data_IF_796252111564
#
_entry.id   IF_796252111564
#
_cell.length_a   1.000
_cell.length_b   1.000
_cell.length_c   1.000
_cell.angle_alpha   90.00
_cell.angle_beta   90.00
_cell.angle_gamma   90.00
#
_symmetry.space_group_name_H-M   'P 1'
#
loop_
_entity.id
_entity.type
_entity.pdbx_description
1 polymer ?
#
# COMPACT_ATOMS: atom_id res chain seq x y z
N UNK A 1 1.09 -13.17 12.29
CA UNK A 1 0.83 -14.06 11.14
C UNK A 1 1.74 -13.84 10.33
N UNK A 2 1.23 -12.27 9.44
CA UNK A 2 1.72 -12.42 8.53
C UNK A 2 1.35 -10.32 8.25
N UNK A 3 2.45 -9.22 7.87
CA UNK A 3 2.14 -8.15 7.33
C UNK A 3 1.49 -7.94 6.09
N UNK A 4 0.47 -7.49 5.82
CA UNK A 4 -0.38 -6.84 4.55
C UNK A 4 -0.20 -5.54 4.00
N UNK A 5 1.15 -5.59 3.73
CA UNK A 5 1.42 -3.49 3.42
C UNK A 5 0.38 -3.54 1.83
N UNK A 6 -0.64 -2.87 2.46
CA UNK A 6 -1.44 -2.10 1.67
C UNK A 6 -2.42 -1.04 2.29
N UNK A 7 -2.99 0.01 1.49
CA UNK A 7 -3.58 1.36 1.87
C UNK A 7 -5.04 1.23 0.82
N UNK A 8 -5.74 2.07 1.03
CA UNK A 8 -6.92 2.25 0.50
C UNK A 8 -6.85 3.19 -1.03
N UNK A 9 -5.72 3.73 -1.06
CA UNK A 9 -5.31 4.29 -2.49
C UNK A 9 -3.70 3.69 -3.25
N UNK A 10 -3.09 3.41 -2.05
CA UNK A 10 -1.56 2.49 -2.31
C UNK A 10 -1.74 1.43 -2.07
N UNK A 11 -0.37 1.18 -2.67
CA UNK A 11 0.67 -0.17 -1.89
C UNK A 11 1.55 0.06 -1.04
N UNK A 12 1.44 1.20 0.10
CA UNK A 12 2.25 1.68 1.40
C UNK A 12 1.22 1.21 2.46
N UNK A 13 2.27 1.44 3.95
CA UNK A 13 1.64 1.87 4.80
C UNK A 13 0.68 3.37 5.15
N UNK A 14 -0.40 2.92 6.36
CA UNK A 14 -1.07 4.00 6.66
C UNK A 14 0.00 5.12 7.45
N UNK A 15 -0.21 6.06 7.85
CA UNK A 15 0.54 6.89 9.16
C UNK A 15 -0.19 7.16 10.05
N UNK A 16 -0.30 7.00 11.41
CA UNK A 16 -0.86 7.86 11.98
C UNK A 16 -0.04 9.21 12.57
N UNK A 17 -0.68 9.89 12.53
CA UNK A 17 0.21 11.70 12.72
C UNK A 17 -0.69 12.43 13.32
N UNK A 18 0.76 13.13 14.32
CA UNK A 18 -0.13 14.30 15.30
C UNK A 18 -0.11 15.64 14.02
N UNK A 19 -0.58 16.18 14.02
CA UNK A 19 -1.19 16.95 13.36
C UNK A 19 -1.97 18.20 14.12
N UNK A 20 -1.45 19.71 13.80
CA UNK A 20 -1.76 21.20 14.24
C UNK A 20 -2.45 21.95 13.11
N UNK A 21 -3.52 22.85 13.23
CA UNK A 21 -3.40 23.55 12.60
C UNK A 21 -2.23 24.93 11.86
N UNK A 22 -1.85 25.19 10.61
CA UNK A 22 -0.92 25.61 9.97
C UNK A 22 -0.66 27.22 10.51
N UNK A 23 -1.33 27.79 11.37
CA UNK A 23 -1.67 28.76 12.24
C UNK A 23 -1.12 28.88 13.32
N UNK A 24 -1.01 27.67 14.02
CA UNK A 24 -0.48 27.86 15.79
C UNK A 24 0.61 27.28 15.57
N UNK A 25 1.20 27.95 16.28
CA UNK A 25 2.49 28.08 17.17
C UNK A 25 3.65 26.60 17.86
N UNK A 26 2.78 25.63 17.15
CA UNK A 26 3.15 24.06 18.11
C UNK A 26 4.40 23.62 17.08
N UNK A 27 5.66 23.60 17.28
CA UNK A 27 6.46 23.04 16.98
C UNK A 27 6.44 21.22 16.99
N UNK A 28 6.52 21.12 18.39
CA UNK A 28 6.49 19.87 18.18
C UNK A 28 5.53 19.44 19.56
N UNK A 29 5.47 17.94 19.60
CA UNK A 29 4.40 17.08 21.08
C UNK A 29 4.77 17.95 22.11
N UNK A 30 5.94 18.73 22.86
CA UNK A 30 5.73 19.21 23.85
C UNK A 30 5.17 20.51 24.13
N UNK A 31 5.01 21.18 23.03
CA UNK A 31 4.13 22.64 23.08
C UNK A 31 2.73 22.28 23.39
N UNK A 32 2.42 20.84 23.22
CA UNK A 32 0.82 20.47 23.74
C UNK A 32 0.74 20.17 25.01
N UNK A 33 1.89 21.03 25.81
CA UNK A 33 1.47 20.57 27.93
C UNK A 33 0.22 21.43 28.12
N UNK A 34 -0.66 20.83 28.36
CA UNK A 34 -1.68 21.34 29.05
C UNK A 34 -3.18 21.10 28.26
N UNK A 35 -2.78 20.35 26.53
CA UNK A 35 -3.60 21.12 25.62
C UNK A 35 -4.57 19.92 25.41
N UNK A 36 -5.82 19.90 24.48
CA UNK A 36 -6.49 19.37 23.85
C UNK A 36 -6.23 18.42 22.64
N UNK A 37 -6.13 16.99 22.76
CA UNK A 37 -6.22 16.18 21.54
C UNK A 37 -7.27 15.06 21.33
N UNK A 38 -7.59 15.55 20.09
CA UNK A 38 -8.68 14.74 19.36
C UNK A 38 -7.97 13.50 18.46
N UNK A 39 -8.76 12.57 19.11
CA UNK A 39 -7.92 11.19 17.98
C UNK A 39 -9.36 10.22 18.30
N UNK A 40 -9.59 9.02 17.44
CA UNK A 40 -9.96 7.73 17.79
C UNK A 40 -8.97 6.57 18.45
N UNK A 41 -7.93 6.84 18.32
CA UNK A 41 -6.80 6.38 19.18
C UNK A 41 -6.33 6.84 20.37
N UNK A 42 -7.07 6.85 20.83
CA UNK A 42 -6.96 7.62 22.38
C UNK A 42 -5.62 7.01 23.38
N UNK A 43 -5.35 5.42 23.95
CA UNK A 43 -5.02 4.97 24.46
C UNK A 43 -3.46 4.90 23.96
N UNK A 44 -3.55 5.11 22.47
CA UNK A 44 -2.50 4.97 21.71
C UNK A 44 -1.55 6.31 22.33
N UNK A 45 -2.20 7.12 21.44
CA UNK A 45 -1.72 8.67 21.55
C UNK A 45 -1.69 9.20 23.38
N UNK A 46 -2.02 8.43 24.29
CA UNK A 46 -1.89 8.75 25.74
C UNK A 46 -0.70 8.28 26.11
N UNK A 47 -0.41 7.24 25.84
CA UNK A 47 1.07 6.12 25.66
C UNK A 47 2.02 6.74 24.73
N UNK A 48 1.97 7.62 23.92
CA UNK A 48 2.48 8.30 22.94
C UNK A 48 3.10 9.65 23.81
N UNK A 49 1.68 10.27 24.32
CA UNK A 49 2.45 11.57 25.12
C UNK A 49 3.38 11.22 26.64
N UNK A 50 3.01 9.77 26.72
CA UNK A 50 3.65 9.47 28.59
C UNK A 50 5.11 9.26 27.83
N UNK A 51 5.15 8.42 27.20
CA UNK A 51 6.66 8.20 26.44
C UNK A 51 7.59 9.70 25.81
N UNK A 52 6.84 10.86 25.79
CA UNK A 52 7.55 12.12 25.48
C UNK A 52 7.66 13.06 26.80
N UNK A 53 6.85 12.88 27.85
CA UNK A 53 7.26 13.54 29.37
C UNK A 53 6.21 14.23 29.27
N UNK A 54 5.31 14.38 27.64
CA UNK A 54 3.71 15.26 27.94
C UNK A 54 2.34 14.98 28.20
N UNK A 55 2.10 15.88 29.04
CA UNK A 55 0.47 15.93 30.22
C UNK A 55 -0.58 16.67 28.76
N UNK A 56 -1.55 16.11 28.16
CA UNK A 56 -2.02 16.57 27.49
C UNK A 56 -3.69 16.05 27.51
N UNK A 57 -4.64 16.51 27.46
CA UNK A 57 -6.26 16.22 27.15
C UNK A 57 -6.09 15.20 26.45
N UNK A 58 -6.50 13.80 25.94
CA UNK A 58 -7.08 13.18 24.59
C UNK A 58 -8.25 12.98 24.76
N UNK A 59 -8.76 13.34 23.92
CA UNK A 59 -10.58 13.29 23.93
C UNK A 59 -10.65 12.28 22.69
N UNK A 60 -11.82 11.64 22.63
CA UNK A 60 -11.87 10.74 22.01
C UNK A 60 -13.20 11.35 20.83
N UNK A 61 -13.15 11.24 19.42
CA UNK A 61 -13.56 11.76 17.92
C UNK A 61 -14.37 10.27 17.25
N UNK A 62 -15.16 10.88 17.17
CA UNK A 62 -16.04 9.64 16.40
C UNK A 62 -16.50 10.51 14.96
N UNK A 63 -14.98 10.22 14.31
CA UNK A 63 -14.57 10.59 12.99
C UNK A 63 -14.86 12.24 12.71
N UNK A 64 -14.39 12.71 11.79
CA UNK A 64 -14.28 14.31 11.37
C UNK A 64 -13.61 14.81 11.99
N UNK A 65 -12.57 14.45 12.77
CA UNK A 65 -11.41 14.51 13.53
C UNK A 65 -10.67 16.16 12.88
N UNK A 66 -10.52 15.95 11.59
CA UNK A 66 -9.64 17.19 11.09
C UNK A 66 -10.25 18.71 11.45
N UNK A 67 -11.94 18.81 11.37
CA UNK A 67 -12.48 19.90 11.67
C UNK A 67 -12.14 20.12 13.08
N UNK A 68 -12.29 19.69 13.98
CA UNK A 68 -11.52 19.83 15.21
C UNK A 68 -11.12 21.26 15.64
N UNK A 69 -9.64 21.16 15.22
CA UNK A 69 -8.93 22.31 15.51
C UNK A 69 -9.39 23.47 14.72
N UNK A 70 -9.27 24.83 15.58
CA UNK A 70 -8.58 24.98 16.59
C UNK A 70 -10.08 25.04 17.88
N UNK A 71 -11.32 25.01 17.34
CA UNK A 71 -12.21 24.96 18.24
C UNK A 71 -12.60 23.80 19.08
N UNK A 72 -12.34 22.91 19.05
CA UNK A 72 -12.83 22.18 19.66
C UNK A 72 -12.08 20.99 20.49
N UNK A 73 -10.43 21.36 19.79
CA UNK A 73 -9.26 20.75 19.97
C UNK A 73 -8.08 21.90 19.74
N UNK A 74 -7.10 21.43 20.43
CA UNK A 74 -5.54 22.23 19.86
C UNK A 74 -4.80 21.39 18.38
N UNK A 75 -4.85 19.89 19.15
CA UNK A 75 -4.18 19.39 17.75
C UNK A 75 -5.09 17.88 17.67
N UNK A 76 -4.64 17.24 16.95
CA UNK A 76 -5.19 16.05 16.47
C UNK A 76 -4.41 15.02 16.19
N UNK A 77 -4.55 13.36 16.94
CA UNK A 77 -4.11 12.45 15.95
C UNK A 77 -4.53 11.64 15.07
N UNK A 78 -4.57 11.69 14.04
CA UNK A 78 -5.00 11.01 12.83
C UNK A 78 -4.25 10.14 11.65
N UNK A 79 -5.40 9.27 11.15
CA UNK A 79 -4.73 8.11 9.99
C UNK A 79 -4.63 9.00 8.71
N UNK A 80 -3.23 8.86 7.97
CA UNK A 80 -2.98 9.63 7.30
C UNK A 80 -2.60 8.80 6.25
N UNK A 81 -2.91 8.94 4.66
CA UNK A 81 -2.19 7.88 3.37
C UNK A 81 -1.34 8.97 2.88
N UNK A 82 -1.81 10.14 2.20
CA UNK A 82 -1.61 11.22 1.33
C UNK A 82 -1.37 12.07 2.20
N UNK A 83 -2.17 12.52 3.17
CA UNK A 83 -2.30 13.96 3.59
C UNK A 83 -3.32 14.89 3.39
N UNK A 84 -3.79 14.68 2.46
CA UNK A 84 -4.86 15.39 1.28
C UNK A 84 -6.53 15.88 2.16
N UNK A 85 -6.88 15.04 3.31
CA UNK A 85 -7.18 15.37 4.26
C UNK A 85 -7.45 16.59 5.28
N UNK A 86 -5.64 16.02 6.03
CA UNK A 86 -5.14 17.35 7.00
C UNK A 86 -5.06 18.63 5.85
N UNK A 87 -4.21 18.56 4.78
CA UNK A 87 -4.15 20.39 4.04
C UNK A 87 -5.51 20.81 3.86
N UNK A 88 -6.65 19.85 3.32
CA UNK A 88 -7.88 20.49 2.92
C UNK A 88 -8.33 21.16 4.05
N UNK A 89 -8.13 21.08 5.60
CA UNK A 89 -8.61 21.40 6.91
C UNK A 89 -7.56 22.19 7.26
N UNK A 90 -6.32 23.04 6.72
CA UNK A 90 -5.45 23.89 7.25
C UNK A 90 -4.79 23.25 8.18
N UNK A 91 -3.81 21.66 8.34
CA UNK A 91 -3.69 21.13 9.37
C UNK A 91 -1.98 20.62 8.67
N UNK A 92 -1.30 20.84 9.49
CA UNK A 92 0.09 20.33 9.41
C UNK A 92 0.42 19.10 10.39
N UNK A 93 1.48 18.61 9.75
CA UNK A 93 1.89 16.70 10.41
C UNK A 93 3.22 17.74 11.15
N UNK A 94 3.02 17.16 12.04
CA UNK A 94 3.89 17.65 13.19
C UNK A 94 5.24 16.40 13.17
N UNK A 95 4.49 15.63 13.10
CA UNK A 95 5.13 13.99 13.62
C UNK A 95 4.79 12.60 13.52
N UNK A 96 4.79 11.80 12.64
CA UNK A 96 4.71 10.56 12.74
C UNK A 96 4.36 9.85 14.14
N UNK A 97 3.12 9.40 14.65
CA UNK A 97 3.21 8.57 16.08
C UNK A 97 3.70 6.93 15.22
N UNK A 98 2.96 6.81 14.62
CA UNK A 98 3.36 5.17 14.40
C UNK A 98 3.15 5.22 12.72
N UNK A 99 3.83 4.13 11.83
CA UNK A 99 3.19 3.22 10.56
C UNK A 99 2.26 2.26 11.10
N UNK A 100 0.88 2.11 10.53
CA UNK A 100 0.39 0.89 10.62
C UNK A 100 0.25 0.24 8.92
N UNK A 101 -0.43 -0.75 9.19
CA UNK A 101 -0.78 -1.76 7.97
C UNK A 101 -1.57 -2.85 8.56
N UNK A 102 -2.59 -3.82 7.22
CA UNK A 102 -3.25 -4.79 7.56
C UNK A 102 -2.75 -5.96 8.32
N UNK A 103 -2.91 -6.60 9.09
CA UNK A 103 -2.16 -7.72 9.79
C UNK A 103 -3.30 -9.10 9.82
N UNK A 104 -2.56 -10.27 9.48
CA UNK A 104 -3.25 -11.17 9.56
C UNK A 104 -3.02 -11.57 11.10
N UNK A 105 -3.93 -11.48 12.10
CA UNK A 105 -3.66 -12.12 13.47
C UNK A 105 -4.09 -13.38 13.91
N UNK A 106 -3.30 -14.26 14.93
CA UNK A 106 -3.82 -15.67 15.51
C UNK A 106 -3.79 -15.40 17.18
N UNK A 107 -4.94 -16.39 17.75
CA UNK A 107 -4.80 -16.66 19.00
C UNK A 107 -3.84 -17.34 19.30
N UNK A 108 -2.90 -16.95 20.38
CA UNK A 108 -1.62 -17.95 20.69
C UNK A 108 -1.74 -19.32 20.81
N UNK A 109 -3.00 -19.74 21.50
CA UNK A 109 -3.07 -21.38 21.70
C UNK A 109 -3.63 -21.86 20.23
N UNK A 110 -4.14 -21.24 19.34
CA UNK A 110 -4.53 -21.74 18.02
C UNK A 110 -3.76 -21.85 17.03
N UNK A 111 -2.30 -21.28 17.65
CA UNK A 111 -1.26 -21.46 16.81
C UNK A 111 -0.61 -23.00 17.37
N UNK A 112 -0.95 -23.36 18.51
CA UNK A 112 -0.44 -24.72 19.03
C UNK A 112 -0.60 -25.83 18.61
N UNK A 113 -1.67 -25.89 17.88
CA UNK A 113 -2.82 -26.81 17.85
C UNK A 113 -2.29 -26.61 16.04
N UNK A 114 -1.70 -28.12 15.31
CA UNK A 114 -0.91 -28.19 14.54
C UNK A 114 -2.16 -28.21 13.22
N UNK A 115 -3.74 -28.65 13.24
CA UNK A 115 -4.22 -28.41 12.15
C UNK A 115 -4.85 -27.42 12.03
N UNK A 116 -4.88 -26.52 12.82
CA UNK A 116 -5.25 -24.66 13.25
C UNK A 116 -3.95 -23.90 11.95
N UNK A 117 -2.93 -24.29 12.84
CA UNK A 117 -1.66 -23.96 12.35
C UNK A 117 -1.72 -23.60 10.79
N UNK A 118 -1.56 -25.17 10.72
CA UNK A 118 -1.60 -25.47 9.11
C UNK A 118 -3.18 -24.76 8.29
N UNK A 119 -4.16 -24.47 8.71
CA UNK A 119 -4.87 -23.53 8.52
C UNK A 119 -4.51 -22.23 7.97
N UNK A 120 -3.82 -21.67 8.93
CA UNK A 120 -3.60 -20.23 8.97
C UNK A 120 -2.72 -20.14 8.30
N UNK A 121 -1.63 -21.20 8.19
CA UNK A 121 -0.84 -20.85 6.99
C UNK A 121 -0.96 -21.08 5.61
N UNK A 122 -1.74 -21.92 5.18
CA UNK A 122 -3.01 -21.63 4.48
C UNK A 122 -2.78 -20.48 3.60
N UNK A 123 -3.82 -19.96 4.52
CA UNK A 123 -4.44 -18.78 4.60
C UNK A 123 -3.61 -17.62 4.21
N UNK A 124 -2.33 -17.96 5.29
CA UNK A 124 -1.35 -16.72 5.16
C UNK A 124 -0.85 -16.64 3.55
N UNK A 125 -0.68 -17.93 3.15
CA UNK A 125 0.09 -18.02 1.67
C UNK A 125 -0.63 -17.50 0.29
N UNK A 126 -2.44 -17.56 0.91
CA UNK A 126 -3.25 -17.31 -0.48
C UNK A 126 -3.52 -15.51 -0.06
N UNK A 127 -3.47 -15.04 1.16
CA UNK A 127 -3.14 -13.54 1.06
C UNK A 127 -1.83 -12.80 0.60
N UNK A 128 -0.90 -13.02 0.72
CA UNK A 128 0.56 -13.05 0.38
C UNK A 128 0.32 -13.51 -1.28
N UNK A 129 0.06 -14.22 -1.64
CA UNK A 129 -0.35 -13.91 -3.66
C UNK A 129 -1.02 -13.01 -3.65
N UNK A 130 -2.21 -12.86 -3.05
CA UNK A 130 -2.99 -11.87 -3.17
C UNK A 130 -2.56 -10.20 -3.33
N UNK A 131 -1.87 -9.92 -2.19
CA UNK A 131 -0.45 -8.96 -2.04
C UNK A 131 0.31 -8.59 -3.27
N UNK A 132 1.34 -9.89 -3.71
CA UNK A 132 1.83 -10.14 -4.67
C UNK A 132 1.67 -10.19 -5.97
N UNK A 133 0.09 -10.31 -6.57
CA UNK A 133 -0.48 -9.71 -7.57
C UNK A 133 -0.84 -8.59 -7.45
N UNK A 134 -0.86 -7.27 -6.46
CA UNK A 134 -1.41 -6.28 -6.33
C UNK A 134 -0.39 -5.35 -6.98
N UNK A 135 -1.33 -4.43 -8.30
CA UNK A 135 -0.23 -3.57 -9.38
C UNK A 135 -0.03 -4.11 -10.30
N UNK A 136 -0.24 -5.89 -10.65
CA UNK A 136 0.44 -6.53 -11.23
C UNK A 136 -0.63 -6.92 -13.10
N UNK A 137 0.08 -7.06 -13.97
CA UNK A 137 -0.66 -7.68 -15.03
C UNK A 137 -0.49 -8.69 -15.36
N UNK A 138 -0.80 -9.23 -16.19
CA UNK A 138 -0.25 -10.62 -17.30
C UNK A 138 -0.15 -9.84 -18.51
N UNK A 139 0.73 -9.60 -19.33
CA UNK A 139 0.84 -9.80 -20.87
C UNK A 139 0.77 -10.73 -21.72
N UNK A 140 0.06 -11.01 -22.61
CA UNK A 140 0.38 -11.83 -23.72
C UNK A 140 0.37 -11.45 -25.01
N UNK A 141 1.17 -11.95 -25.98
CA UNK A 141 1.37 -11.22 -27.08
C UNK A 141 1.97 -12.31 -28.37
N UNK A 142 1.64 -12.05 -29.69
CA UNK A 142 2.16 -12.86 -30.53
C UNK A 142 3.05 -11.96 -31.17
N UNK A 143 4.33 -12.42 -31.53
CA UNK A 143 5.70 -11.81 -32.20
C UNK A 143 6.19 -12.64 -33.35
N UNK A 144 6.55 -12.17 -34.39
CA UNK A 144 7.15 -13.00 -35.37
C UNK A 144 8.71 -13.95 -34.88
N UNK A 145 9.40 -14.74 -35.13
CA UNK A 145 11.02 -14.51 -34.71
C UNK A 145 11.77 -13.88 -35.10
N UNK A 146 11.70 -13.22 -36.15
CA UNK A 146 12.54 -12.21 -36.74
C UNK A 146 12.48 -10.61 -35.58
N UNK A 147 11.39 -10.53 -34.57
CA UNK A 147 11.06 -9.42 -33.74
C UNK A 147 10.98 -9.41 -32.61
N UNK A 148 11.62 -11.18 -32.15
CA UNK A 148 11.62 -11.39 -30.65
C UNK A 148 12.79 -10.61 -29.87
N UNK A 149 13.78 -10.10 -30.34
CA UNK A 149 14.75 -9.35 -29.81
C UNK A 149 14.18 -7.94 -29.64
N UNK A 150 13.68 -7.48 -30.51
CA UNK A 150 13.17 -5.96 -30.65
C UNK A 150 12.00 -6.28 -29.53
N UNK A 151 11.16 -7.25 -29.22
CA UNK A 151 9.81 -6.72 -28.40
C UNK A 151 10.58 -7.28 -27.12
N UNK A 152 11.22 -8.41 -26.81
CA UNK A 152 11.98 -8.38 -25.59
C UNK A 152 12.94 -7.30 -24.97
N UNK A 153 13.50 -6.93 -25.66
CA UNK A 153 14.36 -5.60 -25.45
C UNK A 153 13.35 -4.19 -24.94
N UNK A 154 12.20 -4.55 -25.35
CA UNK A 154 11.26 -3.14 -24.73
C UNK A 154 10.51 -3.69 -23.15
N UNK A 155 10.45 -4.90 -22.95
CA UNK A 155 9.96 -5.32 -21.92
C UNK A 155 10.69 -5.29 -20.37
N UNK A 156 10.51 -5.12 -19.05
CA UNK A 156 11.05 -4.75 -18.32
C UNK A 156 12.12 -6.12 -17.61
N UNK A 157 13.84 -6.03 -18.00
CA UNK A 157 14.49 -6.98 -17.52
C UNK A 157 14.26 -7.68 -16.10
N UNK A 158 13.29 -7.45 -15.81
CA UNK A 158 13.47 -8.36 -14.52
C UNK A 158 12.20 -9.74 -13.98
N UNK A 159 12.00 -9.96 -15.70
CA UNK A 159 11.57 -11.58 -15.70
C UNK A 159 11.56 -11.56 -17.18
N UNK A 160 12.56 -13.20 -17.31
CA UNK A 160 12.52 -13.81 -18.85
C UNK A 160 10.49 -14.30 -18.89
N UNK A 161 10.41 -13.16 -20.15
CA UNK A 161 9.56 -14.11 -20.42
C UNK A 161 9.28 -15.64 -21.40
N UNK A 162 7.96 -15.78 -21.06
CA UNK A 162 7.85 -17.59 -21.14
C UNK A 162 7.39 -17.22 -22.83
N UNK A 163 8.56 -17.99 -23.55
CA UNK A 163 8.20 -17.92 -24.77
C UNK A 163 8.07 -19.27 -25.84
N UNK A 164 6.21 -19.60 -26.42
CA UNK A 164 6.21 -20.61 -26.87
C UNK A 164 5.67 -20.74 -28.48
N UNK A 165 6.26 -21.60 -29.30
CA UNK A 165 5.77 -21.49 -30.39
C UNK A 165 4.39 -21.92 -30.66
N UNK A 166 4.13 -21.37 -31.74
CA UNK A 166 2.82 -20.90 -32.11
C UNK A 166 2.25 -22.11 -33.48
N UNK A 167 1.47 -22.32 -33.96
CA UNK A 167 0.81 -23.20 -35.25
C UNK A 167 1.58 -22.93 -36.08
N UNK A 168 1.41 -21.86 -36.50
CA UNK A 168 2.65 -21.05 -37.30
C UNK A 168 4.21 -20.92 -36.64
N UNK A 169 5.19 -21.98 -37.46
CA UNK A 169 6.21 -21.78 -36.61
C UNK A 169 6.99 -20.31 -36.89
N UNK A 170 6.62 -19.85 -38.20
CA UNK A 170 7.52 -18.22 -37.79
C UNK A 170 6.70 -17.25 -36.51
N UNK A 171 5.64 -17.82 -36.06
CA UNK A 171 4.90 -16.86 -34.84
C UNK A 171 5.85 -17.56 -33.80
N UNK A 172 5.49 -16.76 -32.41
CA UNK A 172 5.72 -17.11 -31.06
C UNK A 172 5.14 -16.75 -30.36
N UNK A 173 4.21 -16.97 -29.11
CA UNK A 173 3.52 -16.57 -28.11
C UNK A 173 4.72 -16.16 -26.91
N UNK A 174 4.37 -14.52 -26.79
CA UNK A 174 5.27 -14.27 -25.40
C UNK A 174 4.15 -13.76 -24.48
N UNK A 175 4.44 -14.40 -23.08
CA UNK A 175 4.09 -13.65 -22.13
C UNK A 175 4.86 -13.48 -20.72
N UNK A 176 4.35 -12.60 -19.96
CA UNK A 176 5.09 -11.97 -19.22
C UNK A 176 4.49 -11.64 -17.93
N UNK A 177 4.77 -11.14 -17.06
CA UNK A 177 4.06 -10.19 -16.11
C UNK A 177 5.08 -9.48 -15.46
N UNK A 178 4.13 -7.80 -15.61
CA UNK A 178 4.66 -6.76 -15.10
C UNK A 178 4.08 -5.89 -14.25
N UNK A 179 4.62 -4.66 -13.72
CA UNK A 179 3.93 -3.47 -12.80
C UNK A 179 2.80 -2.75 -14.24
N UNK A 180 1.40 -2.84 -13.76
CA UNK A 180 0.13 -2.46 -14.42
C UNK A 180 0.31 -0.60 -14.75
N UNK A 181 1.52 -0.13 -13.68
CA UNK A 181 1.91 1.24 -14.22
C UNK A 181 2.87 1.77 -15.55
N UNK A 182 3.53 0.54 -15.76
CA UNK A 182 3.96 0.43 -16.99
C UNK A 182 3.77 -0.13 -18.10
N UNK A 183 2.66 -0.22 -18.34
CA UNK A 183 1.91 -1.25 -19.04
C UNK A 183 1.73 -0.28 -20.24
N UNK A 184 0.81 0.83 -19.63
CA UNK A 184 0.36 2.25 -20.64
C UNK A 184 1.59 2.95 -21.43
N UNK A 185 3.01 2.54 -20.79
CA UNK A 185 4.16 3.16 -21.65
C UNK A 185 4.69 2.39 -22.55
N UNK A 186 5.01 0.55 -22.29
CA UNK A 186 5.27 -0.37 -23.34
C UNK A 186 4.41 -0.75 -24.17
N UNK A 187 2.91 -0.72 -24.16
CA UNK A 187 1.90 -1.34 -25.25
C UNK A 187 2.31 -0.65 -26.60
N UNK A 188 2.11 0.92 -26.38
CA UNK A 188 3.18 1.61 -28.38
C UNK A 188 4.16 0.90 -28.76
N UNK A 189 5.07 0.63 -27.77
CA UNK A 189 6.30 0.51 -27.95
C UNK A 189 6.85 -1.30 -28.04
N UNK A 190 6.06 -1.64 -27.64
CA UNK A 190 5.77 -3.50 -27.80
C UNK A 190 5.09 -3.30 -28.89
N UNK A 191 4.01 -2.53 -30.07
CA UNK A 191 3.54 -2.58 -31.20
C UNK A 191 4.55 -2.29 -31.95
N UNK A 192 4.96 -1.23 -31.97
CA UNK A 192 6.13 -0.63 -32.91
C UNK A 192 7.25 -1.48 -33.17
N UNK A 193 7.51 -2.53 -31.77
CA UNK A 193 8.67 -3.54 -31.73
C UNK A 193 8.15 -4.97 -32.60
N UNK A 194 6.60 -5.01 -33.28
CA UNK A 194 6.36 -6.09 -34.10
C UNK A 194 5.42 -6.48 -33.21
N UNK A 195 4.92 -6.40 -31.89
CA UNK A 195 4.05 -7.78 -31.53
C UNK A 195 2.52 -7.37 -31.72
N UNK A 196 2.14 -7.80 -31.76
CA UNK A 196 0.35 -8.42 -32.38
C UNK A 196 -0.62 -9.16 -31.28
N UNK A 197 -1.86 -9.01 -31.22
CA UNK A 197 -2.90 -9.19 -30.71
C UNK A 197 -2.40 -9.71 -28.87
N UNK A 198 -1.82 -8.30 -28.69
CA UNK A 198 -1.32 -7.77 -27.02
C UNK A 198 -2.71 -7.86 -26.50
N UNK A 199 -2.79 -8.51 -25.15
CA UNK A 199 -3.78 -8.93 -24.44
C UNK A 199 -3.19 -8.63 -23.10
N UNK A 200 -3.69 -7.88 -22.27
CA UNK A 200 -3.58 -7.45 -20.93
C UNK A 200 -5.11 -7.98 -19.85
N UNK A 201 -4.39 -8.86 -19.00
CA UNK A 201 -5.56 -9.43 -18.23
C UNK A 201 -5.21 -9.17 -16.55
N UNK A 202 -5.98 -9.21 -15.84
CA UNK A 202 -5.66 -8.96 -14.33
C UNK A 202 -5.10 -10.07 -13.67
N UNK A 203 -4.23 -10.32 -12.52
CA UNK A 203 -4.02 -11.10 -11.99
C UNK A 203 -4.75 -11.22 -10.93
N UNK A 204 -5.06 -12.24 -10.37
CA UNK A 204 -5.80 -12.38 -8.86
C UNK A 204 -4.84 -12.66 -7.88
N UNK A 205 -3.62 -13.65 -7.92
CA UNK A 205 -3.13 -14.58 -6.76
C UNK A 205 -1.62 -14.66 -7.49
N UNK A 206 -0.68 -13.99 -6.98
CA UNK A 206 1.27 -14.69 -7.92
C UNK A 206 1.37 -15.25 -6.23
N UNK A 207 1.70 -16.74 -5.92
CA UNK A 207 2.67 -17.25 -5.15
C UNK A 207 4.07 -17.70 -5.25
N UNK A 208 4.87 -17.51 -4.67
CA UNK A 208 6.30 -16.97 -4.87
C UNK A 208 6.97 -18.45 -3.92
#
# INVERSE_FOLDING_TARGET
VVDLIYAKQSFGKVRWVLAVPESSAFQSVHDLEGKIIATELVRTTERYLERNGVKAKVEFSWGATEVKPPVLADAIVEVTETGSSLRANKLRIVETILESNTQLIANHDSLKDDWKRRKLDDIRMLLEGAIAAMGKVGLMMNVRKSDLDSVVGVLPALKNPTISQLSDPEWLAVNTILDESAVRRILPRLKEAGAQGIVEYPLNKIVM
#
